data_IF_411435161280
#
_entry.id   IF_411435161280
#
_cell.length_a   1.000
_cell.length_b   1.000
_cell.length_c   1.000
_cell.angle_alpha   90.00
_cell.angle_beta   90.00
_cell.angle_gamma   90.00
#
_symmetry.space_group_name_H-M   'P 1'
#
loop_
_entity.id
_entity.type
_entity.pdbx_description
1 polymer ?
#
# COMPACT_ATOMS: atom_id res chain seq x y z
N UNK A 1 -63.23 -16.51 59.46
CA UNK A 1 -63.46 -17.33 58.57
C UNK A 1 -63.04 -16.53 57.46
N UNK A 2 -61.76 -17.09 57.31
CA UNK A 2 -60.99 -17.64 55.66
C UNK A 2 -60.81 -17.08 54.86
N UNK A 3 -59.85 -16.83 54.03
CA UNK A 3 -59.21 -17.91 53.94
C UNK A 3 -58.14 -17.09 52.48
N UNK A 4 -56.87 -17.57 52.39
CA UNK A 4 -55.91 -17.74 51.07
C UNK A 4 -55.25 -16.53 50.50
N UNK A 5 -53.90 -16.02 50.69
CA UNK A 5 -52.99 -16.59 49.84
C UNK A 5 -52.43 -16.27 47.95
N UNK A 6 -51.47 -15.93 48.19
CA UNK A 6 -50.29 -15.75 47.02
C UNK A 6 -49.89 -15.08 46.48
N UNK A 7 -48.94 -13.77 46.93
CA UNK A 7 -47.44 -14.24 46.82
C UNK A 7 -46.90 -13.96 45.05
N UNK A 8 -45.56 -12.92 45.41
CA UNK A 8 -45.09 -12.36 44.70
C UNK A 8 -44.32 -13.06 43.27
N UNK A 9 -44.11 -12.46 41.62
CA UNK A 9 -43.21 -12.14 41.22
C UNK A 9 -42.93 -10.88 40.15
N UNK A 10 -42.19 -10.69 39.25
CA UNK A 10 -41.19 -9.74 39.51
C UNK A 10 -40.64 -8.34 38.53
N UNK A 11 -40.24 -7.71 38.69
CA UNK A 11 -38.66 -6.69 37.91
C UNK A 11 -39.41 -6.33 36.30
N UNK A 12 -38.59 -5.11 36.29
CA UNK A 12 -37.55 -4.69 34.83
C UNK A 12 -38.11 -3.92 33.61
N UNK A 13 -37.29 -2.93 34.19
CA UNK A 13 -37.18 -1.56 32.78
C UNK A 13 -37.93 -1.11 31.66
N UNK A 14 -37.74 0.10 31.42
CA UNK A 14 -38.44 0.73 30.43
C UNK A 14 -37.32 1.03 29.19
N UNK A 15 -38.04 0.54 27.91
CA UNK A 15 -37.21 0.43 26.55
C UNK A 15 -36.71 1.77 26.17
N UNK A 16 -35.63 1.81 25.95
CA UNK A 16 -34.81 2.79 24.74
C UNK A 16 -34.02 2.31 24.24
N UNK A 17 -34.27 2.13 22.82
CA UNK A 17 -33.87 1.43 21.57
C UNK A 17 -32.51 2.85 21.33
N UNK A 18 -31.09 2.44 21.67
CA UNK A 18 -30.76 3.82 20.50
C UNK A 18 -30.51 3.78 19.10
N UNK A 19 -29.89 4.95 18.72
CA UNK A 19 -30.15 5.54 17.39
C UNK A 19 -29.19 4.70 16.63
N UNK A 20 -29.13 4.48 15.35
CA UNK A 20 -28.04 4.00 14.46
C UNK A 20 -26.66 4.45 14.67
N UNK A 21 -25.55 4.58 14.93
CA UNK A 21 -24.68 5.10 14.64
C UNK A 21 -23.96 4.91 13.09
N UNK A 22 -23.59 5.75 12.57
CA UNK A 22 -23.06 5.77 11.16
C UNK A 22 -21.70 4.90 11.17
N UNK A 23 -21.18 4.31 11.44
CA UNK A 23 -19.79 3.56 10.86
C UNK A 23 -18.87 4.67 10.16
N UNK A 24 -18.83 5.64 10.98
CA UNK A 24 -17.44 6.45 10.22
C UNK A 24 -16.29 5.63 10.02
N UNK A 25 -15.93 5.03 9.01
CA UNK A 25 -14.85 4.41 8.98
C UNK A 25 -13.84 5.25 7.87
N UNK A 26 -12.77 6.04 8.82
CA UNK A 26 -11.61 7.26 9.11
C UNK A 26 -11.59 6.78 6.71
N UNK A 27 -11.76 7.97 5.91
CA UNK A 27 -11.06 7.43 4.85
C UNK A 27 -8.97 7.49 5.37
N UNK A 28 -8.48 6.51 4.49
CA UNK A 28 -6.87 6.26 4.95
C UNK A 28 -6.61 7.85 4.65
N UNK A 29 -5.91 8.29 5.78
CA UNK A 29 -4.76 9.49 5.76
C UNK A 29 -3.42 8.63 4.86
N UNK A 30 -2.75 9.39 4.04
CA UNK A 30 -1.72 8.78 2.87
C UNK A 30 -0.94 8.86 3.68
N UNK A 31 -0.53 7.29 4.07
CA UNK A 31 0.55 7.37 4.93
C UNK A 31 2.29 7.49 4.37
N UNK A 32 2.10 7.92 3.11
CA UNK A 32 3.56 8.64 2.17
C UNK A 32 4.65 6.91 2.60
N UNK A 33 4.00 5.89 3.16
CA UNK A 33 4.62 4.60 2.87
C UNK A 33 3.57 3.69 2.45
N UNK A 34 4.27 2.24 2.07
CA UNK A 34 3.43 0.98 1.83
C UNK A 34 2.72 0.41 2.68
N UNK A 35 1.27 0.43 2.71
CA UNK A 35 0.55 -0.20 4.12
C UNK A 35 0.02 -1.19 3.66
N UNK A 36 -0.89 -2.26 4.12
CA UNK A 36 -1.44 -3.65 3.73
C UNK A 36 -2.97 -3.24 3.78
N UNK A 37 -3.99 -2.52 2.85
CA UNK A 37 -5.30 -1.74 2.96
C UNK A 37 -5.99 -2.47 4.41
N UNK A 38 -6.55 -1.61 5.10
CA UNK A 38 -7.18 -2.35 6.14
C UNK A 38 -8.60 -3.31 5.22
N UNK A 39 -9.24 -4.54 5.54
CA UNK A 39 -9.76 -5.75 4.92
C UNK A 39 -9.51 -6.34 3.89
N UNK A 40 -7.88 -6.39 2.83
CA UNK A 40 -7.35 -6.77 2.23
C UNK A 40 -7.05 -8.26 2.70
N UNK A 41 -7.80 -9.32 1.99
CA UNK A 41 -7.41 -10.91 2.32
C UNK A 41 -6.93 -11.14 0.89
N UNK A 42 -5.70 -11.74 0.98
CA UNK A 42 -4.96 -11.96 0.44
C UNK A 42 -5.31 -13.67 0.08
N UNK A 43 -5.58 -14.13 -1.39
CA UNK A 43 -6.20 -15.54 -1.98
C UNK A 43 -4.42 -16.43 -1.33
N UNK A 44 -4.89 -17.62 -0.92
CA UNK A 44 -3.63 -18.47 -0.83
C UNK A 44 -2.54 -18.22 -1.14
N UNK A 45 -2.53 -18.67 -2.88
CA UNK A 45 -1.15 -18.36 -3.97
C UNK A 45 -0.49 -17.27 -3.78
N UNK A 46 -1.37 -16.09 -3.49
CA UNK A 46 -0.75 -14.85 -3.40
C UNK A 46 0.34 -14.94 -2.11
N UNK A 47 -0.15 -15.67 -1.05
CA UNK A 47 0.50 -15.45 0.36
C UNK A 47 1.80 -16.38 -0.29
N UNK A 48 1.95 -17.21 -0.98
CA UNK A 48 2.33 -18.40 -1.13
C UNK A 48 3.66 -17.79 -1.92
N UNK A 49 3.23 -17.01 -3.24
CA UNK A 49 4.34 -16.30 -4.10
C UNK A 49 4.71 -15.05 -3.07
N UNK A 50 4.42 -14.41 -1.94
CA UNK A 50 4.90 -13.45 -1.03
C UNK A 50 6.10 -14.14 -0.25
N UNK A 51 5.76 -15.15 0.43
CA UNK A 51 6.89 -16.25 1.26
C UNK A 51 7.29 -16.97 0.31
N UNK A 52 7.11 -17.08 -0.91
CA UNK A 52 8.61 -17.66 -1.88
C UNK A 52 9.42 -16.52 -2.18
N UNK A 53 9.14 -15.34 -2.70
CA UNK A 53 9.95 -14.28 -2.90
C UNK A 53 10.75 -13.74 -1.57
N UNK A 54 10.45 -13.71 -0.71
CA UNK A 54 11.00 -13.31 0.31
C UNK A 54 12.26 -14.54 1.02
N UNK A 55 11.60 -15.55 0.18
CA UNK A 55 12.45 -17.16 0.48
C UNK A 55 13.72 -16.72 -0.59
N UNK A 56 13.34 -16.77 -1.45
CA UNK A 56 14.50 -16.44 -2.30
C UNK A 56 15.47 -15.12 -2.32
N UNK A 57 15.50 -14.14 -1.01
CA UNK A 57 16.64 -13.70 -0.93
C UNK A 57 15.45 -12.32 -1.74
N UNK A 58 14.61 -12.09 -1.28
CA UNK A 58 13.52 -11.03 -2.31
C UNK A 58 14.16 -10.78 -3.74
N UNK A 59 14.31 -11.83 -4.26
CA UNK A 59 14.80 -11.60 -5.80
C UNK A 59 14.02 -13.24 -6.66
N UNK A 60 13.55 -12.82 -7.71
CA UNK A 60 12.73 -13.71 -8.68
C UNK A 60 11.76 -12.98 -9.51
N UNK A 61 11.10 -13.66 -10.20
CA UNK A 61 10.03 -13.75 -11.35
C UNK A 61 8.75 -14.40 -11.04
N UNK A 62 7.79 -13.82 -10.33
CA UNK A 62 6.46 -14.27 -10.02
C UNK A 62 5.21 -14.69 -11.36
N UNK A 63 5.43 -15.83 -11.76
CA UNK A 63 4.58 -16.24 -12.92
C UNK A 63 3.27 -16.71 -11.96
N UNK A 64 2.38 -15.60 -12.98
CA UNK A 64 0.91 -15.15 -12.21
C UNK A 64 -0.13 -15.25 -13.62
N UNK A 65 -0.88 -15.95 -13.43
CA UNK A 65 -2.43 -15.28 -14.82
C UNK A 65 -2.81 -14.05 -14.70
N UNK A 66 -3.00 -13.81 -15.99
CA UNK A 66 -3.97 -12.59 -16.11
C UNK A 66 -4.99 -12.49 -14.77
N UNK A 67 -5.62 -11.89 -14.47
CA UNK A 67 -6.84 -11.67 -13.61
C UNK A 67 -6.15 -12.05 -12.00
N UNK A 68 -4.91 -12.61 -12.16
CA UNK A 68 -4.82 -13.27 -10.41
C UNK A 68 -4.61 -12.69 -9.39
N UNK A 69 -4.73 -11.18 -9.79
CA UNK A 69 -4.38 -10.19 -8.60
C UNK A 69 -2.75 -9.81 -8.73
N UNK A 70 -1.86 -9.74 -9.74
CA UNK A 70 -0.52 -9.41 -9.59
C UNK A 70 -0.24 -7.94 -9.37
N UNK A 71 -1.05 -7.28 -9.74
CA UNK A 71 -0.95 -6.21 -8.93
C UNK A 71 -0.68 -5.86 -7.56
N UNK A 72 -1.64 -6.42 -7.07
CA UNK A 72 -2.59 -6.67 -5.70
C UNK A 72 -1.41 -7.59 -4.80
N UNK A 73 -0.54 -8.32 -5.76
CA UNK A 73 0.67 -9.69 -4.84
C UNK A 73 2.10 -8.41 -5.07
N UNK A 74 1.92 -7.77 -5.94
CA UNK A 74 3.23 -6.76 -6.03
C UNK A 74 3.25 -5.72 -5.00
N UNK A 75 2.29 -5.10 -4.64
CA UNK A 75 1.93 -3.84 -3.41
C UNK A 75 2.22 -4.87 -2.01
N UNK A 76 1.47 -5.60 -2.01
CA UNK A 76 1.56 -6.55 -0.74
C UNK A 76 2.85 -6.81 -0.23
N UNK A 77 3.85 -7.46 -1.43
CA UNK A 77 5.44 -7.61 -1.15
C UNK A 77 5.88 -6.58 -0.77
N UNK A 78 5.30 -4.86 -1.42
CA UNK A 78 6.48 -3.90 -0.94
C UNK A 78 5.77 -3.37 0.62
N UNK A 79 4.36 -3.75 0.76
CA UNK A 79 3.78 -3.11 2.09
C UNK A 79 4.60 -4.13 2.84
N UNK A 80 5.22 -5.14 3.17
CA UNK A 80 5.21 -6.69 3.83
C UNK A 80 6.87 -6.41 3.96
N UNK A 81 7.61 -5.80 2.76
CA UNK A 81 9.16 -5.37 3.00
C UNK A 81 9.63 -4.54 3.92
N UNK A 82 8.70 -3.42 3.79
CA UNK A 82 8.72 -2.12 4.30
C UNK A 82 8.82 -2.15 5.75
N UNK A 83 7.32 -3.09 6.33
CA UNK A 83 7.14 -3.11 7.51
C UNK A 83 8.26 -3.98 8.24
N UNK A 84 8.69 -5.13 7.83
CA UNK A 84 9.70 -6.38 8.10
C UNK A 84 11.27 -5.38 8.36
N UNK A 85 11.55 -4.45 7.03
CA UNK A 85 12.61 -3.62 7.07
C UNK A 85 12.90 -2.50 7.89
N UNK A 86 11.88 -1.95 8.12
CA UNK A 86 11.58 -1.05 9.45
C UNK A 86 11.76 -1.45 10.42
N UNK A 87 11.40 -2.70 11.26
CA UNK A 87 11.70 -3.25 12.58
C UNK A 87 13.46 -3.56 12.79
N UNK A 88 13.83 -3.58 11.49
CA UNK A 88 15.35 -3.83 11.16
C UNK A 88 16.17 -2.76 11.12
N UNK A 89 15.75 -1.30 11.31
CA UNK A 89 16.14 0.16 11.45
C UNK A 89 16.53 0.32 10.11
N UNK A 90 16.23 -0.22 8.80
CA UNK A 90 16.91 -0.15 7.64
C UNK A 90 15.35 -0.17 6.54
N UNK A 91 14.67 0.28 6.89
CA UNK A 91 13.36 0.58 6.23
C UNK A 91 13.39 0.74 4.31
N UNK A 92 12.77 0.08 3.90
CA UNK A 92 12.52 0.09 2.43
C UNK A 92 12.43 1.55 2.25
N UNK A 93 12.82 2.61 1.35
CA UNK A 93 12.49 4.03 1.16
C UNK A 93 12.11 4.28 -0.67
N UNK A 94 12.07 2.90 -1.19
CA UNK A 94 11.93 3.43 -2.79
C UNK A 94 11.10 2.16 -3.34
N UNK A 95 10.44 2.27 -4.16
CA UNK A 95 9.91 1.69 -4.94
C UNK A 95 9.80 2.10 -6.76
N UNK A 96 10.83 1.49 -7.36
CA UNK A 96 10.41 1.90 -8.88
C UNK A 96 9.20 0.51 -9.76
N UNK A 97 8.52 1.34 -10.34
CA UNK A 97 7.78 0.12 -11.43
C UNK A 97 8.18 0.43 -12.68
N UNK A 98 7.87 -0.63 -13.95
CA UNK A 98 8.01 -0.08 -14.86
C UNK A 98 7.45 -1.29 -15.91
N UNK A 99 6.49 0.03 -16.71
CA UNK A 99 5.21 -0.55 -17.44
C UNK A 99 5.61 -0.42 -19.38
N UNK A 100 5.27 -1.25 -20.54
CA UNK A 100 5.13 -1.02 -21.11
C UNK A 100 4.51 0.37 -21.62
N UNK A 101 2.86 0.37 -21.07
CA UNK A 101 1.76 0.95 -21.64
C UNK A 101 1.26 1.88 -20.67
N UNK A 102 0.90 3.35 -20.90
CA UNK A 102 0.52 4.45 -20.28
C UNK A 102 -0.83 4.07 -19.39
N UNK A 103 -1.45 3.37 -19.79
CA UNK A 103 -2.80 3.33 -19.54
C UNK A 103 -2.63 1.87 -18.22
N UNK A 104 -1.94 1.35 -18.03
CA UNK A 104 -1.16 0.29 -17.14
C UNK A 104 -0.81 0.91 -16.26
N UNK A 105 0.20 1.95 -16.21
CA UNK A 105 0.64 2.95 -15.19
C UNK A 105 -0.69 3.85 -14.82
N UNK A 106 -1.69 3.92 -15.55
CA UNK A 106 -2.57 4.60 -14.73
C UNK A 106 -3.27 3.66 -13.83
N UNK A 107 -3.37 2.54 -13.82
CA UNK A 107 -4.26 1.64 -13.61
C UNK A 107 -3.34 0.87 -12.04
N UNK A 108 -2.19 1.01 -12.49
CA UNK A 108 -1.18 0.81 -11.38
C UNK A 108 -1.37 1.82 -10.13
N UNK A 109 -1.06 3.43 -10.69
CA UNK A 109 -1.33 4.27 -9.80
C UNK A 109 -2.71 4.33 -8.74
N UNK A 110 -3.77 4.17 -9.19
CA UNK A 110 -4.55 3.52 -8.84
C UNK A 110 -4.96 2.86 -7.46
N UNK A 111 -4.69 1.27 -7.59
CA UNK A 111 -4.30 0.55 -6.60
C UNK A 111 -3.05 0.77 -5.83
N UNK A 112 -2.08 1.64 -5.98
CA UNK A 112 -1.21 1.82 -5.50
C UNK A 112 -1.59 2.75 -3.94
N UNK A 113 -2.19 3.63 -4.59
CA UNK A 113 -3.13 4.30 -3.86
C UNK A 113 -3.91 4.33 -2.69
N UNK A 114 -4.46 2.80 -2.98
CA UNK A 114 -4.92 2.08 -1.65
C UNK A 114 -4.79 1.57 -0.96
N UNK A 115 -2.98 1.29 -1.37
CA UNK A 115 -1.75 1.27 -0.22
C UNK A 115 -1.18 1.89 0.18
N UNK A 116 -2.01 3.59 0.22
CA UNK A 116 -1.36 4.39 1.00
C UNK A 116 -0.26 5.28 -0.01
N UNK A 117 0.33 5.14 -1.15
CA UNK A 117 1.18 4.89 -1.74
C UNK A 117 0.50 6.11 -2.94
N UNK A 118 1.61 7.34 -3.17
CA UNK A 118 1.65 8.32 -4.01
C UNK A 118 2.54 8.46 -5.15
N UNK A 119 2.01 7.42 -5.82
CA UNK A 119 3.10 7.38 -7.40
C UNK A 119 3.42 8.54 -7.79
N UNK A 120 4.97 9.42 -8.24
CA UNK A 120 4.98 9.74 -9.30
C UNK A 120 5.05 9.50 -10.65
N UNK A 121 4.17 9.55 -11.77
CA UNK A 121 3.85 9.14 -12.65
C UNK A 121 5.21 9.65 -14.04
N UNK A 122 6.22 8.80 -14.79
CA UNK A 122 6.87 9.24 -15.52
C UNK A 122 6.44 8.45 -17.08
N UNK A 123 5.36 8.97 -17.79
CA UNK A 123 5.50 8.88 -18.74
C UNK A 123 5.24 9.84 -20.09
N UNK A 124 5.14 11.03 -19.50
CA UNK A 124 4.92 12.37 -20.53
C UNK A 124 6.30 13.22 -20.31
N UNK A 125 6.27 14.20 -20.52
CA UNK A 125 7.41 15.73 -21.00
C UNK A 125 8.21 15.47 -19.80
N UNK A 126 9.46 15.19 -19.72
CA UNK A 126 10.11 15.78 -18.35
C UNK A 126 9.84 16.89 -17.79
N UNK A 127 9.84 17.78 -18.29
CA UNK A 127 9.52 18.94 -17.52
C UNK A 127 8.16 18.93 -16.53
N UNK A 128 6.98 18.08 -16.83
CA UNK A 128 5.81 17.20 -15.86
C UNK A 128 6.03 16.66 -14.68
N UNK A 129 7.19 15.95 -14.63
CA UNK A 129 7.75 15.24 -13.40
C UNK A 129 9.21 15.39 -13.38
N UNK A 130 10.17 16.25 -13.86
CA UNK A 130 11.35 15.85 -13.27
C UNK A 130 11.96 17.15 -11.98
N UNK A 131 10.95 17.66 -11.64
CA UNK A 131 10.91 18.53 -10.50
C UNK A 131 10.29 18.14 -9.39
N UNK A 132 9.24 17.42 -9.47
CA UNK A 132 8.94 16.70 -8.61
C UNK A 132 9.38 15.42 -8.14
N UNK A 133 10.30 14.66 -8.96
CA UNK A 133 10.59 13.61 -8.66
C UNK A 133 12.40 13.71 -7.83
N UNK A 134 12.73 14.91 -8.32
CA UNK A 134 14.23 15.45 -7.50
C UNK A 134 13.46 15.81 -6.04
N UNK A 135 12.58 16.64 -5.88
CA UNK A 135 11.96 17.35 -5.03
C UNK A 135 11.57 15.95 -4.07
N UNK A 136 10.83 14.88 -4.57
CA UNK A 136 10.67 13.65 -3.71
C UNK A 136 12.08 12.87 -3.10
N UNK A 137 12.84 12.57 -4.23
CA UNK A 137 14.07 11.61 -4.07
C UNK A 137 14.72 12.60 -2.65
N UNK A 138 15.04 14.38 -2.93
CA UNK A 138 15.64 14.95 -2.08
C UNK A 138 15.29 14.66 -0.32
N UNK A 139 14.14 14.80 -0.82
CA UNK A 139 12.57 14.87 0.81
C UNK A 139 13.02 13.48 1.64
N UNK A 140 13.12 12.28 0.95
CA UNK A 140 13.65 10.88 1.19
C UNK A 140 14.78 11.20 1.54
N UNK A 141 15.96 11.23 1.23
CA UNK A 141 17.51 11.23 1.58
C UNK A 141 17.53 12.65 2.91
N UNK A 142 17.13 13.43 2.74
CA UNK A 142 16.96 13.87 4.15
C UNK A 142 16.20 13.88 5.24
N UNK A 143 15.22 12.33 5.07
CA UNK A 143 14.43 12.15 5.95
C UNK A 143 13.42 12.87 6.60
N UNK A 144 13.00 13.86 5.97
CA UNK A 144 11.66 14.52 5.54
C UNK A 144 10.29 13.81 5.02
N UNK A 145 10.68 12.61 4.10
CA UNK A 145 9.44 11.49 3.52
C UNK A 145 9.92 10.17 4.15
N UNK A 146 9.09 9.37 4.10
CA UNK A 146 9.23 7.51 4.11
C UNK A 146 10.33 7.18 3.27
N UNK A 147 9.24 7.79 2.44
CA UNK A 147 9.08 7.04 1.29
C UNK A 147 9.42 7.59 -0.55
N UNK A 148 9.90 6.88 -1.52
CA UNK A 148 9.28 7.64 -2.64
C UNK A 148 9.19 6.12 -3.67
N UNK A 149 8.18 6.80 -4.67
CA UNK A 149 7.28 5.66 -5.37
C UNK A 149 7.34 6.62 -6.94
N UNK A 150 7.73 5.33 -8.04
CA UNK A 150 8.03 5.96 -9.15
C UNK A 150 7.63 5.33 -9.83
N UNK A 151 6.35 4.85 -11.29
CA UNK A 151 5.87 4.70 -11.62
C UNK A 151 6.30 4.84 -13.16
N UNK A 152 7.40 4.23 -14.33
CA UNK A 152 7.87 5.19 -15.42
C UNK A 152 6.99 3.84 -17.09
N UNK A 153 7.14 4.65 -17.81
CA UNK A 153 7.29 3.29 -18.92
C UNK A 153 8.63 3.06 -19.71
N UNK A 154 8.73 1.90 -20.14
CA UNK A 154 10.15 1.39 -20.74
C UNK A 154 10.50 2.48 -21.07
N UNK A 155 10.08 3.56 -22.20
CA UNK A 155 10.77 4.27 -23.16
C UNK A 155 10.96 5.77 -22.25
N UNK A 156 10.04 5.92 -21.01
CA UNK A 156 10.80 6.70 -20.24
C UNK A 156 11.80 5.94 -19.23
N UNK A 157 12.00 5.14 -18.67
CA UNK A 157 12.94 4.48 -18.02
C UNK A 157 14.29 4.51 -18.41
N UNK A 158 14.51 4.21 -19.57
CA UNK A 158 15.55 4.11 -20.60
C UNK A 158 16.40 5.56 -20.95
N UNK A 159 15.60 6.51 -20.93
CA UNK A 159 15.97 7.97 -21.08
C UNK A 159 17.14 8.26 -19.89
N UNK A 160 17.88 9.06 -20.92
CA UNK A 160 19.36 9.79 -19.44
C UNK A 160 17.89 10.84 -18.43
N UNK A 161 17.09 11.24 -18.98
CA UNK A 161 16.71 12.72 -17.96
C UNK A 161 16.32 11.70 -16.38
N UNK A 162 15.73 10.44 -16.85
CA UNK A 162 15.21 9.74 -15.57
C UNK A 162 16.23 8.71 -15.30
N UNK A 163 17.60 8.33 -16.13
CA UNK A 163 18.55 7.40 -15.45
C UNK A 163 19.31 8.35 -14.56
N UNK A 164 19.26 9.28 -14.71
CA UNK A 164 20.04 10.61 -14.30
C UNK A 164 19.77 11.33 -12.95
N UNK A 165 18.57 10.57 -12.51
CA UNK A 165 17.80 10.98 -11.20
C UNK A 165 17.53 9.81 -10.56
N UNK A 166 17.99 8.58 -11.02
CA UNK A 166 17.71 7.16 -10.42
C UNK A 166 19.42 6.86 -9.48
N UNK A 167 20.30 7.30 -9.88
CA UNK A 167 21.36 7.54 -8.86
C UNK A 167 21.06 8.00 -7.72
N UNK A 168 20.15 9.53 -7.15
CA UNK A 168 19.71 9.39 -6.20
C UNK A 168 18.59 8.21 -5.40
N UNK A 169 17.69 7.65 -6.11
CA UNK A 169 17.23 6.83 -5.58
C UNK A 169 17.28 5.81 -4.44
N UNK A 170 16.92 6.06 -3.22
CA UNK A 170 17.59 4.97 -2.55
C UNK A 170 17.80 3.15 -2.06
N UNK A 171 19.45 3.36 -1.94
CA UNK A 171 20.06 2.58 -1.94
C UNK A 171 19.51 1.02 -1.52
N UNK A 172 19.36 -0.07 -2.49
CA UNK A 172 18.86 -1.66 -1.69
C UNK A 172 20.14 -1.69 -0.76
N UNK A 173 19.21 -1.65 0.52
CA UNK A 173 19.50 -2.66 1.49
C UNK A 173 20.19 -3.87 1.57
N UNK A 174 21.62 -4.32 1.92
CA UNK A 174 22.36 -5.73 1.72
C UNK A 174 21.38 -6.14 3.19
#
# INVERSE_FOLDING_TARGET
>A
MSSGVSSRNPSNAPSKTPPDTPSNVPASVPSFHPATPSGLQLRFYQQQAIANWFANRRQGTLKMATGSGKTITALAIAAELHHKSAQQEKPLQGLLIVYPYRHLVTQWAEKARKFGLQPILIFHDVQSWQGELQSQLLAVLSGNQPFAMVIATNTTFIRDSLQSQLQFFPKRSS
#
